data_IF_034146978116
#
_entry.id   IF_034146978116
#
_cell.length_a   1.000
_cell.length_b   1.000
_cell.length_c   1.000
_cell.angle_alpha   90.00
_cell.angle_beta   90.00
_cell.angle_gamma   90.00
#
_symmetry.space_group_name_H-M   'P 1'
#
loop_
_entity.id
_entity.type
_entity.pdbx_description
1 polymer ?
#
# COMPACT_ATOMS: atom_id res chain seq x y z
N UNK A 1 23.99 -3.07 -22.43
CA UNK A 1 22.85 -4.33 -21.66
C UNK A 1 21.98 -3.98 -22.28
N UNK A 2 20.77 -4.83 -22.73
CA UNK A 2 19.67 -5.06 -23.45
C UNK A 2 18.31 -4.52 -22.13
N UNK A 3 17.79 -3.27 -21.79
CA UNK A 3 17.24 -2.71 -20.53
C UNK A 3 16.16 -3.65 -20.20
N UNK A 4 16.17 -4.99 -20.06
CA UNK A 4 15.06 -5.59 -19.00
C UNK A 4 14.20 -4.72 -18.16
N UNK A 5 12.98 -5.41 -18.54
CA UNK A 5 11.89 -4.95 -17.77
C UNK A 5 11.98 -5.39 -16.33
N UNK A 6 11.75 -4.57 -15.52
CA UNK A 6 11.92 -4.55 -13.90
C UNK A 6 10.17 -5.19 -13.37
N UNK A 7 9.99 -6.25 -13.27
CA UNK A 7 8.60 -6.63 -12.05
C UNK A 7 8.59 -5.90 -11.13
N UNK A 8 7.33 -4.76 -11.16
CA UNK A 8 6.85 -4.42 -9.93
C UNK A 8 5.51 -5.24 -9.11
N UNK A 9 5.58 -5.31 -7.76
CA UNK A 9 4.07 -5.31 -7.31
C UNK A 9 4.54 -5.20 -6.18
N UNK A 10 3.41 -5.10 -5.01
CA UNK A 10 2.89 -4.61 -4.13
C UNK A 10 1.12 -5.02 -3.80
N UNK A 11 0.53 -4.44 -2.85
CA UNK A 11 -0.85 -4.62 -2.75
C UNK A 11 -1.88 -3.56 -3.66
N UNK A 12 -1.32 -2.95 -4.95
CA UNK A 12 -1.42 -2.38 -5.86
C UNK A 12 -2.73 -3.50 -6.35
N UNK A 13 -3.88 -2.53 -7.36
CA UNK A 13 -4.90 -2.44 -7.93
C UNK A 13 -6.43 -3.12 -7.32
N UNK A 14 -6.32 -3.01 -5.81
CA UNK A 14 -7.12 -3.38 -4.78
C UNK A 14 -8.27 -1.70 -4.19
N UNK A 15 -7.72 -0.73 -4.98
CA UNK A 15 -7.97 0.74 -4.61
C UNK A 15 -8.11 0.74 -3.39
N UNK A 16 -7.52 0.79 -2.71
CA UNK A 16 -6.24 0.91 -1.41
C UNK A 16 -5.81 2.31 -1.73
N UNK A 17 -6.16 3.66 -1.47
CA UNK A 17 -5.56 5.28 -1.53
C UNK A 17 -4.08 5.15 -1.30
N UNK A 18 -3.29 4.80 -0.12
CA UNK A 18 -2.37 4.54 0.35
C UNK A 18 -0.93 3.64 -1.05
N UNK A 19 -1.72 2.52 -1.22
CA UNK A 19 -1.30 1.03 -2.30
C UNK A 19 -0.91 1.95 -3.23
N UNK A 20 -2.18 2.54 -3.68
CA UNK A 20 -2.04 3.25 -4.96
C UNK A 20 -1.42 4.67 -5.47
N UNK A 21 -1.23 4.98 -4.06
CA UNK A 21 0.32 6.80 -3.96
C UNK A 21 1.27 5.61 -4.24
N UNK A 22 1.33 4.80 -2.99
CA UNK A 22 2.86 4.04 -3.39
C UNK A 22 3.30 3.49 -4.86
N UNK A 23 2.20 3.09 -5.57
CA UNK A 23 2.44 2.35 -6.79
C UNK A 23 3.07 3.34 -7.66
N UNK A 24 2.01 4.48 -8.03
CA UNK A 24 2.37 5.63 -8.65
C UNK A 24 3.93 5.99 -8.08
N UNK A 25 4.52 6.32 -6.58
CA UNK A 25 5.62 7.18 -6.69
C UNK A 25 6.70 6.22 -6.68
N UNK A 26 6.25 4.96 -6.76
CA UNK A 26 7.60 4.02 -7.41
C UNK A 26 7.84 3.56 -9.05
N UNK A 27 6.58 3.85 -9.64
CA UNK A 27 6.38 3.48 -11.18
C UNK A 27 7.17 5.05 -11.57
N UNK A 28 6.86 5.97 -10.96
CA UNK A 28 7.69 7.30 -11.71
C UNK A 28 8.81 7.32 -11.41
N UNK A 29 9.55 7.36 -9.85
CA UNK A 29 11.07 6.97 -9.52
C UNK A 29 11.47 6.33 -10.81
N UNK A 30 10.94 4.67 -10.93
CA UNK A 30 11.75 3.86 -12.31
C UNK A 30 11.43 4.55 -13.65
N UNK A 31 10.43 5.04 -14.09
CA UNK A 31 10.27 5.65 -14.82
C UNK A 31 11.65 6.86 -15.19
N UNK A 32 12.04 7.68 -14.15
CA UNK A 32 12.95 8.69 -14.42
C UNK A 32 14.58 8.52 -13.98
N UNK A 33 14.45 6.97 -13.78
CA UNK A 33 15.44 6.40 -13.79
C UNK A 33 15.86 5.63 -14.65
N UNK A 34 14.75 5.94 -16.12
CA UNK A 34 15.23 5.21 -17.17
C UNK A 34 14.68 4.10 -17.58
N UNK A 35 13.69 3.09 -16.39
CA UNK A 35 13.64 1.34 -16.27
C UNK A 35 12.15 1.67 -16.92
N UNK A 36 11.95 1.14 -17.83
CA UNK A 36 10.58 0.77 -18.07
C UNK A 36 9.73 -0.21 -17.04
N UNK A 37 8.97 -0.12 -16.12
CA UNK A 37 8.51 -1.30 -15.05
C UNK A 37 7.53 -1.68 -15.59
N UNK A 38 7.34 -3.24 -15.42
CA UNK A 38 5.62 -4.05 -15.52
C UNK A 38 5.13 -4.10 -14.28
N UNK A 39 4.04 -3.80 -14.15
CA UNK A 39 3.23 -3.36 -12.97
C UNK A 39 2.42 -4.82 -13.15
N UNK A 40 2.54 -5.52 -11.54
CA UNK A 40 1.34 -6.37 -11.76
C UNK A 40 0.78 -6.46 -10.52
N UNK A 41 -0.60 -6.35 -10.53
CA UNK A 41 -1.94 -5.27 -9.46
C UNK A 41 -3.17 -6.22 -9.63
N UNK A 42 -3.74 -6.14 -8.65
CA UNK A 42 -5.43 -6.49 -8.74
C UNK A 42 -5.39 -7.84 -9.12
N UNK A 43 -6.37 -8.46 -9.62
CA UNK A 43 -6.32 -10.08 -10.37
C UNK A 43 -5.18 -10.53 -11.19
N UNK A 44 -4.46 -9.79 -11.83
CA UNK A 44 -3.42 -10.39 -12.89
C UNK A 44 -2.28 -11.01 -11.88
N UNK A 45 -1.97 -10.45 -10.64
CA UNK A 45 -1.25 -11.07 -9.41
C UNK A 45 -1.48 -12.72 -9.78
N UNK A 46 -3.07 -13.06 -9.74
CA UNK A 46 -3.29 -14.33 -9.05
C UNK A 46 -3.13 -15.55 -10.45
N UNK A 47 -2.97 -15.07 -11.25
CA UNK A 47 -2.34 -15.74 -12.91
C UNK A 47 -1.05 -15.98 -12.73
N UNK A 48 -0.42 -17.29 -12.45
CA UNK A 48 0.33 -17.94 -12.00
C UNK A 48 1.19 -18.02 -13.50
N UNK A 49 0.69 -18.47 -14.78
CA UNK A 49 1.37 -18.65 -15.78
C UNK A 49 1.58 -17.27 -16.05
N UNK A 50 1.04 -16.09 -15.97
CA UNK A 50 0.91 -14.61 -16.03
C UNK A 50 2.72 -13.89 -15.58
N UNK A 51 2.80 -14.38 -14.08
CA UNK A 51 3.30 -13.89 -13.47
C UNK A 51 4.48 -14.44 -13.66
N UNK A 52 4.61 -15.94 -13.57
CA UNK A 52 6.01 -16.72 -13.77
C UNK A 52 6.77 -16.33 -15.75
N UNK A 53 6.04 -15.77 -16.15
CA UNK A 53 6.13 -15.16 -17.60
C UNK A 53 6.62 -14.02 -17.70
N UNK A 54 6.12 -13.53 -16.88
CA UNK A 54 6.64 -12.05 -16.28
C UNK A 54 7.94 -12.39 -16.15
N UNK A 55 7.96 -12.80 -14.93
CA UNK A 55 9.30 -12.62 -13.99
C UNK A 55 10.49 -13.52 -15.16
N UNK A 56 10.19 -14.50 -15.41
CA UNK A 56 11.19 -15.27 -16.67
C UNK A 56 12.14 -13.92 -17.56
N UNK A 57 11.03 -12.94 -18.22
CA UNK A 57 11.50 -12.37 -18.99
C UNK A 57 11.80 -11.06 -18.71
N UNK A 58 11.78 -10.64 -16.78
CA UNK A 58 12.18 -9.73 -16.50
C UNK A 58 13.67 -9.68 -16.09
N UNK A 59 14.37 -8.72 -15.91
CA UNK A 59 15.21 -8.56 -15.17
C UNK A 59 15.46 -8.11 -13.84
N UNK A 60 14.77 -8.29 -12.99
CA UNK A 60 14.37 -8.07 -11.99
C UNK A 60 13.36 -8.03 -10.74
N UNK A 61 12.61 -8.59 -9.74
CA UNK A 61 11.76 -8.43 -9.24
C UNK A 61 11.86 -7.56 -8.04
N UNK A 62 11.36 -6.03 -7.97
CA UNK A 62 10.31 -5.12 -6.60
C UNK A 62 9.25 -5.38 -6.09
N UNK A 63 9.59 -5.58 -5.04
CA UNK A 63 8.57 -5.15 -4.01
C UNK A 63 7.94 -3.93 -3.33
N UNK A 64 7.37 -2.98 -4.21
CA UNK A 64 7.13 -1.89 -3.98
C UNK A 64 6.27 -0.92 -2.61
N UNK A 65 6.89 -0.72 -1.29
CA UNK A 65 6.58 -0.67 -0.24
C UNK A 65 5.20 -1.29 0.25
N UNK A 66 4.35 -0.72 1.35
CA UNK A 66 3.17 -1.34 1.97
C UNK A 66 3.93 -2.12 2.34
N UNK A 67 2.73 -2.81 3.83
CA UNK A 67 2.88 -3.73 4.96
C UNK A 67 2.20 -5.30 4.04
N UNK A 68 3.10 -5.60 3.19
CA UNK A 68 2.97 -7.21 2.32
C UNK A 68 3.10 -8.18 2.92
N UNK A 69 4.11 -8.18 4.08
CA UNK A 69 4.70 -9.31 4.57
C UNK A 69 4.44 -9.28 5.87
N UNK A 70 3.16 -9.53 6.40
CA UNK A 70 2.48 -9.82 7.80
C UNK A 70 1.45 -10.39 7.61
N UNK A 71 0.81 -11.35 8.76
CA UNK A 71 -0.34 -12.25 8.68
C UNK A 71 -0.91 -12.48 9.73
N UNK A 72 -1.53 -10.67 10.06
CA UNK A 72 -2.20 -10.49 10.65
C UNK A 72 -4.31 -9.75 10.29
N UNK A 73 -3.57 -9.60 8.68
CA UNK A 73 -4.94 -9.25 8.33
C UNK A 73 -5.38 -10.46 7.25
N UNK A 74 -4.09 -11.26 7.14
CA UNK A 74 -4.09 -12.05 6.09
C UNK A 74 -3.14 -12.88 6.22
N UNK A 75 -3.36 -14.56 6.35
CA UNK A 75 -1.97 -15.50 5.95
C UNK A 75 -1.53 -15.89 4.77
N UNK A 76 -2.89 -15.81 3.86
CA UNK A 76 -2.81 -16.05 2.40
C UNK A 76 -1.98 -14.75 1.65
N UNK A 77 -1.85 -13.85 2.26
CA UNK A 77 -1.07 -12.62 1.76
C UNK A 77 -0.14 -13.04 2.13
N UNK A 78 0.43 -13.26 3.17
CA UNK A 78 1.94 -13.56 3.41
C UNK A 78 2.55 -14.48 2.47
N UNK A 79 1.77 -15.48 2.76
CA UNK A 79 2.26 -16.57 1.52
C UNK A 79 2.49 -16.18 0.45
N UNK A 80 1.60 -16.12 -0.06
CA UNK A 80 1.60 -15.20 -1.04
C UNK A 80 2.86 -14.68 -1.72
N UNK A 81 3.23 -13.63 -1.23
CA UNK A 81 4.33 -12.98 -1.65
C UNK A 81 5.91 -13.97 -1.21
N UNK A 82 5.64 -14.48 0.19
CA UNK A 82 7.22 -15.33 0.01
C UNK A 82 6.79 -16.77 -1.25
N UNK A 83 6.17 -17.14 -1.61
CA UNK A 83 5.96 -17.97 -2.64
C UNK A 83 6.36 -16.88 -3.60
N UNK A 84 6.30 -15.76 -4.44
CA UNK A 84 6.25 -14.89 -5.40
C UNK A 84 8.12 -14.22 -5.31
N UNK A 85 8.37 -14.22 -4.02
CA UNK A 85 9.81 -13.85 -3.73
C UNK A 85 11.04 -15.40 -4.45
N UNK A 86 10.40 -16.75 -3.54
CA UNK A 86 10.84 -17.61 -3.75
C UNK A 86 10.75 -17.98 -5.45
N UNK A 87 9.80 -17.91 -6.26
CA UNK A 87 10.00 -17.93 -7.33
C UNK A 87 10.71 -17.07 -8.61
N UNK A 88 10.79 -16.23 -7.77
CA UNK A 88 11.92 -15.03 -8.72
C UNK A 88 13.37 -15.25 -8.48
N UNK A 89 13.55 -16.02 -7.13
CA UNK A 89 14.42 -16.52 -6.63
C UNK A 89 15.17 -18.02 -7.40
N UNK A 90 14.30 -19.00 -7.74
CA UNK A 90 14.19 -20.05 -8.52
C UNK A 90 13.84 -19.92 -9.63
N UNK A 91 13.73 -18.86 -10.62
CA UNK A 91 13.95 -18.20 -12.02
C UNK A 91 15.47 -16.87 -11.86
N UNK A 92 16.34 -17.39 -10.46
CA UNK A 92 17.45 -16.37 -10.83
C UNK A 92 17.34 -15.23 -11.01
N UNK A 93 16.52 -14.70 -10.73
CA UNK A 93 15.77 -13.44 -10.89
C UNK A 93 16.46 -12.39 -9.32
N UNK A 94 17.04 -11.57 -9.67
CA UNK A 94 17.28 -10.35 -8.30
C UNK A 94 16.15 -9.77 -8.38
N UNK A 95 15.90 -9.75 -6.62
CA UNK A 95 14.88 -9.49 -5.93
C UNK A 95 15.32 -8.14 -5.10
N UNK A 96 14.72 -7.33 -5.14
CA UNK A 96 14.64 -6.47 -3.99
C UNK A 96 13.28 -5.36 -3.39
N UNK A 97 13.57 -5.55 -2.12
CA UNK A 97 12.24 -4.95 -1.20
C UNK A 97 12.40 -3.90 -1.26
N UNK A 98 11.84 -2.65 -1.06
CA UNK A 98 12.38 -1.76 -1.15
C UNK A 98 10.82 -0.34 0.05
N UNK A 99 11.21 0.27 0.97
CA UNK A 99 10.03 0.52 1.71
C UNK A 99 9.25 -0.25 2.56
N UNK A 100 9.62 -1.73 2.53
CA UNK A 100 8.69 -2.50 3.26
C UNK A 100 8.47 -2.59 4.53
N UNK A 101 7.16 -2.27 4.84
CA UNK A 101 6.68 -2.51 6.44
C UNK A 101 7.02 -3.99 6.61
N UNK A 102 7.63 -4.94 7.79
CA UNK A 102 7.48 -5.87 8.30
C UNK A 102 6.50 -6.22 9.08
N UNK A 103 5.85 -7.21 9.38
CA UNK A 103 5.32 -7.72 10.01
C UNK A 103 3.72 -6.96 10.86
N UNK A 104 3.14 -7.56 11.84
CA UNK A 104 4.13 -8.33 12.69
C UNK A 104 3.50 -9.89 12.17
N UNK A 105 4.42 -10.87 12.14
CA UNK A 105 4.71 -12.40 11.46
C UNK A 105 4.56 -13.22 12.93
N UNK A 106 3.06 -13.93 13.22
CA UNK A 106 2.78 -14.55 14.17
C UNK A 106 2.94 -16.26 13.70
N UNK A 107 3.30 -16.95 14.47
CA UNK A 107 3.56 -18.20 14.24
C UNK A 107 4.76 -19.00 14.24
N UNK A 108 5.66 -19.54 14.20
CA UNK A 108 6.83 -20.23 14.71
C UNK A 108 7.12 -20.80 12.87
N UNK A 109 6.43 -21.26 12.31
CA UNK A 109 6.29 -21.50 10.35
C UNK A 109 6.42 -20.51 9.59
N UNK A 110 5.90 -19.58 9.58
CA UNK A 110 5.80 -18.25 9.24
C UNK A 110 7.12 -17.02 9.65
N UNK A 111 7.56 -17.27 10.46
CA UNK A 111 8.77 -16.90 11.04
C UNK A 111 9.54 -17.46 9.96
N UNK A 112 9.97 -18.64 10.34
CA UNK A 112 10.68 -19.49 9.77
C UNK A 112 11.25 -19.55 8.49
N UNK A 113 9.83 -19.59 7.55
CA UNK A 113 9.55 -19.49 6.06
C UNK A 113 10.02 -17.86 6.05
N UNK A 114 9.80 -16.92 6.29
CA UNK A 114 9.72 -15.74 6.30
C UNK A 114 11.60 -15.18 6.14
N UNK A 115 12.51 -15.50 7.43
CA UNK A 115 13.70 -16.25 6.70
C UNK A 115 14.12 -16.35 6.23
N UNK A 116 14.07 -17.52 5.83
CA UNK A 116 14.67 -18.30 5.09
C UNK A 116 14.85 -17.72 3.44
N UNK A 117 13.31 -17.31 3.50
CA UNK A 117 12.87 -16.49 1.77
C UNK A 117 13.33 -15.13 1.78
N UNK A 118 13.78 -14.22 2.65
CA UNK A 118 14.58 -12.93 2.79
C UNK A 118 15.67 -13.10 3.03
N UNK A 119 16.11 -13.94 3.70
CA UNK A 119 17.67 -14.31 3.27
C UNK A 119 18.61 -14.62 2.18
N UNK A 120 17.24 -15.00 1.22
CA UNK A 120 18.26 -14.86 0.02
C UNK A 120 17.84 -13.87 -1.20
N UNK A 121 17.25 -12.41 -0.78
CA UNK A 121 16.84 -11.03 -1.66
C UNK A 121 18.19 -10.68 -1.55
N UNK A 122 18.59 -9.87 -2.48
CA UNK A 122 19.35 -8.92 -2.89
C UNK A 122 19.17 -7.93 -2.12
N UNK A 123 18.58 -6.98 -2.20
CA UNK A 123 18.03 -5.76 -1.01
C UNK A 123 17.14 -6.04 -0.28
N UNK A 124 16.81 -5.84 1.33
CA UNK A 124 15.63 -5.36 2.19
C UNK A 124 15.88 -3.86 2.94
N UNK A 125 15.15 -3.40 2.21
CA UNK A 125 14.90 -2.00 2.34
C UNK A 125 13.49 -2.08 3.60
N UNK A 126 13.24 -1.54 4.38
CA UNK A 126 12.31 -1.42 5.88
C UNK A 126 11.58 0.09 5.94
N UNK A 127 10.69 0.47 6.07
CA UNK A 127 10.34 2.09 6.22
C UNK A 127 10.48 2.53 7.35
N UNK A 128 10.48 1.51 8.51
CA UNK A 128 10.57 1.79 9.98
C UNK A 128 11.13 1.08 10.82
N UNK A 129 11.32 2.09 12.31
CA UNK A 129 12.37 0.86 13.12
C UNK A 129 11.68 -0.25 13.04
N UNK A 130 10.17 -0.73 13.42
CA UNK A 130 10.25 -1.47 14.22
C UNK A 130 9.58 -2.89 13.41
N UNK A 131 9.92 -2.44 12.00
CA UNK A 131 9.84 -3.32 10.73
C UNK A 131 11.66 -3.60 11.16
N UNK A 132 12.43 -2.89 10.95
CA UNK A 132 13.87 -3.16 11.12
C UNK A 132 14.08 -3.90 12.24
N UNK A 133 13.85 -3.74 13.79
CA UNK A 133 13.67 -4.71 14.74
C UNK A 133 13.27 -5.84 14.63
N UNK A 134 12.01 -5.98 14.30
CA UNK A 134 11.39 -7.64 13.63
C UNK A 134 12.44 -8.12 12.86
N UNK A 135 13.25 -7.39 11.41
CA UNK A 135 13.83 -8.10 10.76
C UNK A 135 15.13 -8.36 11.76
N UNK A 136 15.80 -7.87 12.26
CA UNK A 136 16.60 -8.42 13.43
C UNK A 136 16.34 -9.78 14.22
N UNK A 137 15.32 -9.50 15.01
CA UNK A 137 14.48 -10.45 15.99
C UNK A 137 14.78 -11.77 14.69
N UNK A 138 14.32 -11.65 13.63
CA UNK A 138 14.36 -12.63 12.30
C UNK A 138 15.54 -13.32 12.27
N UNK A 139 16.85 -12.42 12.43
CA UNK A 139 18.16 -12.75 12.14
C UNK A 139 18.14 -12.13 10.51
N UNK A 140 17.27 -11.35 10.06
CA UNK A 140 17.40 -11.17 8.51
C UNK A 140 18.16 -9.62 8.88
N UNK A 141 19.56 -9.30 7.93
CA UNK A 141 19.98 -7.95 7.46
C UNK A 141 18.55 -7.21 6.62
N UNK A 142 18.47 -5.77 6.93
CA UNK A 142 17.49 -4.97 6.64
C UNK A 142 18.11 -3.45 6.59
N UNK A 143 18.19 -2.68 5.58
CA UNK A 143 18.31 -1.45 5.70
C UNK A 143 16.96 -0.57 6.28
N UNK A 144 17.30 1.00 7.05
CA UNK A 144 16.48 1.39 7.59
C UNK A 144 15.91 2.14 6.11
N UNK A 145 15.25 2.67 5.10
CA UNK A 145 14.82 3.12 4.26
C UNK A 145 13.52 4.16 4.37
N UNK A 146 13.14 5.11 3.09
CA UNK A 146 11.73 5.74 3.63
C UNK A 146 10.88 4.95 3.14
N UNK A 147 9.71 5.50 3.56
CA UNK A 147 8.04 5.09 2.56
C UNK A 147 8.47 5.60 1.50
N UNK A 148 8.39 4.83 0.56
CA UNK A 148 8.11 5.43 -1.20
C UNK A 148 7.71 6.39 -1.72
N UNK A 149 6.46 6.75 -0.40
CA UNK A 149 5.43 7.68 -0.78
C UNK A 149 5.89 8.94 -0.96
N UNK A 150 7.31 9.19 -0.34
CA UNK A 150 8.26 10.60 -0.42
C UNK A 150 9.24 10.22 -1.29
N UNK A 151 9.03 9.27 -2.52
CA UNK A 151 9.45 9.65 -3.54
C UNK A 151 8.72 10.61 -4.59
N UNK A 152 7.30 11.11 -4.39
CA UNK A 152 6.38 11.43 -4.79
C UNK A 152 6.91 13.21 -4.59
N UNK A 153 6.66 14.07 -5.84
CA UNK A 153 7.25 15.88 -5.73
C UNK A 153 6.70 16.19 -4.81
N UNK A 154 7.50 16.94 -3.97
CA UNK A 154 6.72 17.57 -3.08
C UNK A 154 5.11 17.91 -3.09
N UNK A 155 4.51 17.97 -2.26
CA UNK A 155 3.01 18.89 -2.51
C UNK A 155 3.29 20.16 -2.74
N UNK A 156 2.26 20.79 -3.63
CA UNK A 156 2.52 22.35 -4.24
C UNK A 156 2.09 23.17 -2.77
N UNK A 157 3.01 24.13 -2.83
CA UNK A 157 2.40 24.69 -1.67
C UNK A 157 1.31 25.60 -1.58
N UNK A 158 0.36 25.33 -0.30
CA UNK A 158 -1.23 25.60 -0.69
C UNK A 158 -1.64 27.09 -0.78
N UNK A 159 -2.25 26.86 -2.32
CA UNK A 159 -2.01 28.44 -2.88
C UNK A 159 -3.30 29.08 -1.72
N UNK A 160 -3.43 30.37 -1.52
CA UNK A 160 -4.24 30.65 -0.29
C UNK A 160 -5.86 31.09 -1.39
N UNK A 161 -6.97 29.93 -1.43
CA UNK A 161 -7.96 29.79 -1.75
C UNK A 161 -8.72 30.52 -1.22
N UNK A 162 -9.53 31.12 -1.67
CA UNK A 162 -11.15 31.62 -0.83
C UNK A 162 -11.85 30.45 -0.90
N UNK A 163 -11.62 29.61 -0.93
CA UNK A 163 -12.62 28.15 -0.70
C UNK A 163 -13.12 28.31 0.70
N UNK A 164 -14.22 27.43 0.87
CA UNK A 164 -15.20 27.80 1.91
C UNK A 164 -13.84 26.75 3.28
N UNK A 165 -14.15 26.96 4.31
CA UNK A 165 -13.51 26.38 5.15
C UNK A 165 -13.99 24.94 5.37
N UNK A 166 -12.91 23.92 5.27
CA UNK A 166 -13.47 22.30 5.02
C UNK A 166 -12.34 21.95 6.02
N UNK A 167 -13.14 20.89 6.29
CA UNK A 167 -12.64 19.57 7.51
C UNK A 167 -12.33 18.53 6.54
N UNK A 168 -11.23 18.03 6.07
CA UNK A 168 -11.08 16.20 5.70
C UNK A 168 -11.02 15.47 6.73
N UNK A 169 -11.95 14.65 6.76
CA UNK A 169 -11.70 13.15 7.75
C UNK A 169 -11.39 12.13 6.93
N UNK A 170 -10.84 11.43 7.14
CA UNK A 170 -9.94 10.52 6.65
C UNK A 170 -10.41 9.44 7.14
N UNK A 171 -11.32 8.14 6.95
CA UNK A 171 -12.26 7.26 8.02
C UNK A 171 -11.58 6.04 7.57
N UNK A 172 -11.72 5.26 8.44
CA UNK A 172 -11.03 3.65 8.58
C UNK A 172 -12.98 3.33 8.97
N UNK A 173 -13.01 2.50 7.98
CA UNK A 173 -14.92 2.15 7.84
C UNK A 173 -15.42 0.56 9.15
N UNK A 174 -14.10 -0.13 9.73
CA UNK A 174 -14.23 -0.75 10.37
C UNK A 174 -14.56 0.00 11.85
N UNK A 175 -13.39 1.09 12.24
CA UNK A 175 -13.59 1.70 13.29
C UNK A 175 -14.52 2.70 13.49
N UNK A 176 -15.22 3.04 12.66
CA UNK A 176 -16.81 3.78 12.02
C UNK A 176 -17.70 2.56 12.59
N UNK A 177 -17.57 1.43 11.92
CA UNK A 177 -18.87 0.61 12.43
C UNK A 177 -18.63 0.08 13.67
N UNK A 178 -17.73 0.19 14.39
CA UNK A 178 -17.55 -0.51 15.88
C UNK A 178 -18.07 1.00 17.06
N UNK A 179 -18.17 2.10 16.47
CA UNK A 179 -18.65 3.14 17.23
C UNK A 179 -18.74 4.20 16.43
N UNK A 180 -19.99 4.09 15.61
CA UNK A 180 -20.73 5.18 15.02
C UNK A 180 -21.28 6.20 15.53
N UNK A 181 -21.85 6.03 16.72
CA UNK A 181 -22.14 7.19 17.78
C UNK A 181 -21.25 8.12 17.99
N UNK A 182 -20.19 7.40 18.52
CA UNK A 182 -19.01 8.46 19.12
C UNK A 182 -18.56 9.29 17.97
N UNK A 183 -18.18 9.05 16.62
CA UNK A 183 -17.93 9.55 15.26
C UNK A 183 -19.32 10.68 15.26
N UNK A 184 -20.27 10.39 14.82
CA UNK A 184 -21.12 10.68 14.49
C UNK A 184 -21.62 12.35 16.19
N UNK A 185 -21.31 12.05 17.18
CA UNK A 185 -21.70 12.89 18.00
C UNK A 185 -19.72 13.72 18.20
N UNK A 186 -18.56 13.24 17.60
CA UNK A 186 -17.54 14.03 17.42
C UNK A 186 -17.50 14.98 16.41
N UNK A 187 -18.04 14.23 15.19
CA UNK A 187 -18.33 15.08 13.73
C UNK A 187 -19.35 16.28 14.11
N UNK A 188 -20.32 16.17 14.91
CA UNK A 188 -21.86 17.08 14.83
C UNK A 188 -20.71 18.35 15.85
N UNK A 189 -20.02 17.61 16.89
CA UNK A 189 -19.14 19.11 17.81
C UNK A 189 -18.35 19.92 16.83
N UNK A 190 -17.78 19.79 15.96
CA UNK A 190 -16.63 20.51 15.09
C UNK A 190 -17.84 22.02 14.63
N UNK A 191 -17.68 22.63 13.83
CA UNK A 191 -17.86 23.73 13.88
C UNK A 191 -18.89 23.90 12.28
N UNK A 192 -19.85 23.97 12.64
CA UNK A 192 -20.81 24.12 11.77
C UNK A 192 -20.26 25.32 10.00
N UNK A 193 -19.66 26.16 10.29
CA UNK A 193 -19.29 27.35 9.74
C UNK A 193 -18.19 26.43 8.73
N UNK A 194 -17.97 24.83 8.62
CA UNK A 194 -17.41 24.41 7.65
C UNK A 194 -18.03 22.85 7.51
N UNK A 195 -17.56 22.63 5.96
CA UNK A 195 -18.06 21.35 5.17
C UNK A 195 -17.17 20.41 6.02
N UNK A 196 -17.89 19.50 6.44
CA UNK A 196 -17.06 18.28 6.62
C UNK A 196 -16.69 16.86 4.89
N UNK A 197 -15.85 17.01 4.86
CA UNK A 197 -15.45 15.99 3.66
C UNK A 197 -14.97 14.95 4.37
N UNK A 198 -16.02 13.42 4.19
CA UNK A 198 -15.53 12.30 4.47
C UNK A 198 -14.72 11.30 3.56
N UNK A 199 -13.67 11.34 3.88
CA UNK A 199 -12.54 10.91 2.85
C UNK A 199 -12.77 9.60 3.05
N UNK A 200 -13.31 8.26 2.11
CA UNK A 200 -13.03 6.71 2.36
C UNK A 200 -11.63 6.54 1.79
N UNK A 201 -10.46 6.04 2.68
CA UNK A 201 -9.35 5.29 2.42
C UNK A 201 -9.25 4.53 1.29
N UNK A 202 -9.84 3.91 1.58
CA UNK A 202 -10.43 2.51 1.22
C UNK A 202 -11.82 1.94 0.75
N UNK A 203 -12.13 2.60 -0.12
CA UNK A 203 -13.43 3.01 -0.87
C UNK A 203 -14.56 1.56 -0.47
N UNK A 204 -13.70 0.15 -0.73
CA UNK A 204 -14.40 -1.02 -1.00
C UNK A 204 -14.83 -1.24 0.84
N UNK A 205 -14.04 -0.57 1.58
CA UNK A 205 -14.46 -1.42 3.06
C UNK A 205 -15.07 0.23 3.58
N UNK A 206 -14.79 1.57 2.84
CA UNK A 206 -14.78 3.01 4.02
C UNK A 206 -16.16 3.37 3.41
N UNK A 207 -16.71 3.08 2.15
CA UNK A 207 -17.44 4.08 1.67
C UNK A 207 -19.29 3.85 2.41
N UNK A 208 -19.53 2.66 2.63
CA UNK A 208 -20.84 2.60 3.45
C UNK A 208 -20.65 3.37 4.85
N UNK A 209 -19.84 3.34 5.48
CA UNK A 209 -19.75 3.74 6.99
C UNK A 209 -19.69 5.16 6.41
N UNK A 210 -18.81 6.00 5.57
CA UNK A 210 -18.74 6.96 5.51
C UNK A 210 -20.05 7.80 4.64
N UNK A 211 -20.99 6.66 4.22
CA UNK A 211 -22.51 7.18 3.56
C UNK A 211 -23.44 7.30 4.76
N UNK A 212 -23.13 6.71 5.97
CA UNK A 212 -24.08 6.16 6.96
C UNK A 212 -23.69 7.65 7.89
N UNK A 213 -22.71 8.07 8.12
CA UNK A 213 -22.29 8.92 8.99
C UNK A 213 -22.78 10.51 8.10
N UNK A 214 -22.68 10.35 7.07
CA UNK A 214 -22.69 12.01 5.94
C UNK A 214 -24.24 11.72 6.01
N UNK A 215 -25.18 10.99 6.36
CA UNK A 215 -26.24 10.69 6.42
C UNK A 215 -27.27 11.62 7.82
N UNK A 216 -26.33 11.68 8.52
CA UNK A 216 -26.58 11.52 10.44
C UNK A 216 -26.18 13.42 10.24
N UNK A 217 -25.55 13.78 9.11
CA UNK A 217 -25.11 15.02 9.73
C UNK A 217 -25.14 16.00 8.39
N UNK A 218 -25.40 17.16 9.11
CA UNK A 218 -26.36 18.49 7.64
C UNK A 218 -25.03 18.85 6.87
N UNK A 219 -23.97 19.31 7.63
CA UNK A 219 -22.76 19.79 6.86
C UNK A 219 -21.71 18.38 6.65
N UNK A 220 -21.81 17.56 6.65
CA UNK A 220 -20.97 16.51 5.43
C UNK A 220 -21.24 15.49 4.64
N UNK A 221 -20.48 15.97 4.15
CA UNK A 221 -20.58 15.02 2.58
C UNK A 221 -19.33 13.86 2.32
N UNK A 222 -19.67 12.60 1.48
CA UNK A 222 -18.51 12.00 1.66
C UNK A 222 -17.67 12.66 -0.18
N UNK A 223 -16.68 12.43 -0.02
CA UNK A 223 -15.52 13.06 -0.79
C UNK A 223 -14.54 11.79 -1.55
N UNK A 224 -15.16 10.99 -2.58
CA UNK A 224 -14.25 10.12 -3.18
C UNK A 224 -13.04 10.84 -4.73
N UNK A 225 -11.85 10.69 -3.91
CA UNK A 225 -10.64 11.66 -4.78
C UNK A 225 -10.96 10.75 -6.39
N UNK A 226 -10.76 11.52 -7.06
CA UNK A 226 -11.06 10.97 -8.84
C UNK A 226 -9.98 9.85 -8.69
N UNK A 227 -9.23 9.70 -7.95
CA UNK A 227 -7.98 8.94 -8.67
C UNK A 227 -8.30 7.71 -7.95
N UNK A 228 -9.43 7.37 -7.02
CA UNK A 228 -9.72 6.17 -6.32
C UNK A 228 -11.09 5.65 -6.99
N UNK A 229 -11.99 6.75 -7.32
CA UNK A 229 -13.17 6.66 -8.19
C UNK A 229 -12.67 5.56 -9.67
N UNK A 230 -11.89 6.41 -10.14
CA UNK A 230 -11.07 5.46 -11.50
C UNK A 230 -10.27 4.19 -11.61
N UNK A 231 -9.92 3.50 -10.06
CA UNK A 231 -9.46 2.34 -9.79
C UNK A 231 -10.56 1.71 -9.14
N UNK A 232 -11.88 2.00 -8.85
CA UNK A 232 -12.59 0.57 -8.44
C UNK A 232 -14.11 1.26 -9.08
N UNK A 233 -13.90 1.82 -10.76
CA UNK A 233 -14.87 1.80 -11.17
C UNK A 233 -16.69 2.47 -10.95
N UNK A 234 -16.31 3.52 -9.72
CA UNK A 234 -17.15 4.39 -9.25
C UNK A 234 -17.32 5.72 -10.16
#
# INVERSE_FOLDING_TARGET
>A
MKRGRIVITGYYGHGNLGDEALRKAAVEALRKAGVEPLVIAGHARLDPCRVTTSLQKSAALVLGGGGLLQNRTSARSLYYYLGLIALARALRRPVFLIGQGLGPIDGRLARSLTRRVLARVDYLGVRDRASRELAARLGIAAVLDGDLYFLNPPLPEPRPQREPRRIGVALSGRSVEEREEDWARLLAALPGDREIALIPFFPGEDLAAARRLAGMLSHARVKVPGSVAAAQGL
#
